data_IF_329171518838
#
_entry.id   IF_329171518838
#
_cell.length_a   1.000
_cell.length_b   1.000
_cell.length_c   1.000
_cell.angle_alpha   90.00
_cell.angle_beta   90.00
_cell.angle_gamma   90.00
#
_symmetry.space_group_name_H-M   'P 1'
#
loop_
_entity.id
_entity.type
_entity.pdbx_description
1 polymer ?
#
# COMPACT_ATOMS: atom_id res chain seq x y z
N UNK A 1 -3.32 -11.84 -6.12
CA UNK A 1 -4.24 -11.34 -6.03
C UNK A 1 -5.08 -10.22 -6.70
N UNK A 2 -6.37 -10.04 -7.44
CA UNK A 2 -7.18 -9.24 -7.94
C UNK A 2 -7.11 -8.01 -7.21
N UNK A 3 -7.17 -6.36 -7.95
CA UNK A 3 -7.60 -5.03 -7.25
C UNK A 3 -8.91 -5.46 -5.98
N UNK A 4 -8.67 -4.85 -5.35
CA UNK A 4 -9.81 -4.60 -4.14
C UNK A 4 -10.00 -3.25 -3.95
N UNK A 5 -11.30 -2.97 -3.53
CA UNK A 5 -11.77 -1.46 -2.97
C UNK A 5 -10.72 -1.40 -1.41
N UNK A 6 -9.92 -0.73 -1.72
CA UNK A 6 -9.25 -0.17 -0.04
C UNK A 6 -8.63 1.21 0.75
N UNK A 7 -9.26 1.39 1.54
CA UNK A 7 -8.78 2.61 2.27
C UNK A 7 -7.64 2.94 2.75
N UNK A 8 -7.18 4.05 2.43
CA UNK A 8 -5.54 3.84 2.77
C UNK A 8 -4.97 5.32 3.30
N UNK A 9 -4.24 4.97 3.52
CA UNK A 9 -3.48 6.33 4.93
C UNK A 9 -1.86 6.39 4.88
N UNK A 10 -1.17 6.81 3.50
CA UNK A 10 -0.02 7.15 3.51
C UNK A 10 0.76 8.10 2.58
N UNK A 11 2.04 8.07 2.29
CA UNK A 11 2.43 8.96 1.09
C UNK A 11 2.95 8.17 -0.06
N UNK A 12 2.42 8.94 -1.50
CA UNK A 12 2.65 8.75 -2.55
C UNK A 12 4.01 8.69 -2.89
N UNK A 13 4.19 7.72 -3.79
CA UNK A 13 5.91 7.28 -3.99
C UNK A 13 5.97 7.06 -5.09
N UNK A 14 7.17 7.21 -5.75
CA UNK A 14 7.12 7.27 -7.84
C UNK A 14 8.02 6.06 -7.85
N UNK A 15 7.27 5.19 -9.05
CA UNK A 15 8.25 4.22 -9.57
C UNK A 15 9.88 4.72 -9.10
N UNK A 16 10.14 5.18 -9.71
CA UNK A 16 11.58 5.21 -9.39
C UNK A 16 12.17 5.88 -8.22
N UNK A 17 11.42 6.41 -6.91
CA UNK A 17 11.82 6.46 -5.99
C UNK A 17 12.09 5.32 -4.84
N UNK A 18 11.15 3.96 -5.49
CA UNK A 18 11.54 2.61 -5.24
C UNK A 18 12.42 2.21 -5.78
N UNK A 19 12.79 1.87 -7.36
CA UNK A 19 13.74 1.52 -7.60
C UNK A 19 14.98 2.22 -7.18
N UNK A 20 15.26 3.24 -7.59
CA UNK A 20 16.54 3.71 -6.39
C UNK A 20 16.74 3.39 -4.82
N UNK A 21 15.88 3.31 -4.13
CA UNK A 21 16.22 3.04 -2.70
C UNK A 21 16.67 1.07 -2.85
N UNK A 22 15.47 0.46 -3.65
CA UNK A 22 16.05 -0.50 -3.98
C UNK A 22 17.80 -0.94 -3.89
N UNK A 23 18.08 -0.52 -5.53
CA UNK A 23 19.73 -0.39 -6.18
C UNK A 23 20.49 0.67 -4.73
N UNK A 24 19.99 1.33 -4.04
CA UNK A 24 20.95 2.00 -3.20
C UNK A 24 21.33 1.02 -1.90
N UNK A 25 20.28 0.04 -1.58
CA UNK A 25 20.07 -0.63 -0.05
C UNK A 25 20.17 -2.54 -0.82
N UNK A 26 20.76 -2.80 -2.05
CA UNK A 26 21.35 -4.23 -2.82
C UNK A 26 20.04 -4.88 -2.28
N UNK A 27 18.45 -4.37 -3.01
CA UNK A 27 17.49 -4.87 -2.34
C UNK A 27 16.88 -5.71 -3.62
N UNK A 28 16.80 -6.74 -3.84
CA UNK A 28 15.25 -8.01 -5.26
C UNK A 28 14.38 -7.09 -4.76
N UNK A 29 14.23 -7.39 -6.50
CA UNK A 29 13.03 -6.52 -7.34
C UNK A 29 12.00 -7.73 -7.03
N UNK A 30 12.13 -9.07 -7.59
CA UNK A 30 11.44 -10.15 -7.39
C UNK A 30 9.90 -9.89 -6.14
N UNK A 31 9.86 -9.36 -5.20
CA UNK A 31 8.89 -9.15 -4.54
C UNK A 31 8.90 -7.87 -3.88
N UNK A 32 7.90 -7.35 -2.66
CA UNK A 32 7.88 -6.41 -1.88
C UNK A 32 8.76 -6.28 -0.72
N UNK A 33 8.40 -7.43 -0.02
CA UNK A 33 8.97 -8.14 1.13
C UNK A 33 10.44 -7.39 1.64
N UNK A 34 11.81 -7.44 0.66
CA UNK A 34 12.82 -6.94 1.25
C UNK A 34 12.13 -5.20 1.73
N UNK A 35 11.87 -4.89 0.94
CA UNK A 35 11.73 -3.22 0.80
C UNK A 35 10.82 -3.26 1.66
N UNK A 36 9.72 -4.01 1.94
CA UNK A 36 8.74 -3.45 3.34
C UNK A 36 9.88 -3.37 4.54
N UNK A 37 10.13 -5.07 4.40
CA UNK A 37 10.86 -5.18 6.18
C UNK A 37 12.48 -3.78 6.42
N UNK A 38 13.02 -3.61 5.07
CA UNK A 38 14.08 -2.33 5.24
C UNK A 38 13.54 -1.47 5.58
N UNK A 39 12.39 -1.03 5.16
CA UNK A 39 11.68 0.12 5.78
C UNK A 39 11.10 0.29 6.63
N UNK A 40 10.19 -1.09 7.25
CA UNK A 40 10.04 -1.05 8.57
C UNK A 40 11.17 -1.05 9.90
N UNK A 41 12.42 -1.47 9.59
CA UNK A 41 13.04 -1.86 10.28
C UNK A 41 14.15 -0.26 10.75
N UNK A 42 13.83 0.62 10.17
CA UNK A 42 14.28 1.67 10.41
C UNK A 42 12.90 2.70 10.87
N UNK A 43 11.76 2.81 10.33
CA UNK A 43 10.37 4.10 10.59
C UNK A 43 9.92 2.98 12.29
N UNK A 44 10.39 1.60 12.25
CA UNK A 44 9.93 1.07 12.90
C UNK A 44 8.18 1.10 13.52
N UNK A 45 7.71 0.73 12.15
CA UNK A 45 6.67 0.46 12.28
C UNK A 45 5.86 -0.05 11.10
N UNK A 46 5.06 -1.43 11.00
CA UNK A 46 4.17 -1.86 10.14
C UNK A 46 3.86 -1.05 8.33
N UNK A 47 4.24 -1.62 7.51
CA UNK A 47 4.60 -0.77 6.51
C UNK A 47 3.33 -1.29 5.08
N UNK A 48 2.83 -0.54 4.31
CA UNK A 48 2.19 -1.19 3.59
C UNK A 48 2.69 -0.52 1.99
N UNK A 49 2.62 -1.76 1.05
CA UNK A 49 2.97 -1.10 -0.39
C UNK A 49 1.72 -1.30 -1.68
N UNK A 50 1.30 0.09 -1.05
CA UNK A 50 -0.23 -0.25 -2.36
C UNK A 50 0.06 0.01 -3.37
N UNK A 51 -0.48 -0.19 -4.94
CA UNK A 51 -0.41 -0.11 -5.80
C UNK A 51 -2.27 0.18 -6.60
N UNK A 52 -2.43 1.61 -6.96
CA UNK A 52 -3.60 1.80 -7.47
C UNK A 52 -3.74 2.02 -8.81
N UNK A 53 -4.74 1.18 -9.23
CA UNK A 53 -4.77 0.99 -10.29
C UNK A 53 -5.87 2.09 -11.31
N UNK A 54 -5.95 2.55 -12.02
CA UNK A 54 -6.57 3.62 -13.06
C UNK A 54 -7.99 2.89 -12.88
N UNK A 55 -9.00 3.61 -13.02
CA UNK A 55 -10.44 3.38 -13.32
C UNK A 55 -10.59 2.37 -14.41
N UNK A 56 -11.71 1.68 -14.77
CA UNK A 56 -12.09 1.14 -16.10
C UNK A 56 -12.90 2.78 -16.64
N UNK A 57 -12.25 2.67 -17.93
CA UNK A 57 -12.60 4.06 -18.36
C UNK A 57 -11.36 5.14 -18.59
N UNK A 58 -10.30 5.42 -17.85
CA UNK A 58 -9.51 6.54 -17.49
C UNK A 58 -8.22 5.73 -18.17
N UNK A 59 -8.15 5.53 -19.67
CA UNK A 59 -6.60 5.14 -20.26
C UNK A 59 -5.64 6.13 -20.29
N UNK A 60 -6.47 6.85 -19.64
CA UNK A 60 -4.72 8.28 -19.47
C UNK A 60 -3.78 8.04 -17.81
N UNK A 61 -5.14 7.74 -17.02
CA UNK A 61 -4.57 7.37 -15.67
C UNK A 61 -3.35 6.64 -15.48
N UNK A 62 -2.35 6.78 -15.06
CA UNK A 62 -0.98 5.87 -14.65
C UNK A 62 -1.71 5.28 -13.43
N UNK A 63 -0.95 4.28 -13.09
CA UNK A 63 -0.49 3.10 -11.98
C UNK A 63 0.03 4.26 -11.00
N UNK A 64 -0.27 4.44 -9.51
CA UNK A 64 -0.27 5.20 -8.21
C UNK A 64 0.57 4.21 -7.38
N UNK A 65 1.48 4.56 -6.88
CA UNK A 65 1.63 3.39 -6.15
C UNK A 65 2.08 4.50 -3.87
N UNK A 66 1.75 4.08 -3.45
CA UNK A 66 1.72 4.17 -1.79
C UNK A 66 2.42 3.70 -0.95
N UNK A 67 3.32 4.46 0.20
CA UNK A 67 3.25 3.26 1.22
C UNK A 67 2.48 3.70 2.35
N UNK A 68 2.06 3.30 2.48
CA UNK A 68 0.88 3.45 3.96
C UNK A 68 1.43 2.95 5.28
N UNK A 69 0.64 3.42 6.50
CA UNK A 69 1.02 2.95 7.55
C UNK A 69 -0.71 2.35 7.96
N UNK A 70 -1.90 2.68 7.11
CA UNK A 70 -2.80 2.51 7.08
C UNK A 70 -3.48 1.61 5.92
N UNK A 71 -4.11 0.26 5.54
CA UNK A 71 -4.49 -0.15 4.17
C UNK A 71 -5.18 -1.25 4.37
N UNK A 72 -6.68 -0.66 4.55
CA UNK A 72 -7.68 -1.32 4.44
C UNK A 72 -8.12 -2.21 3.08
N UNK A 73 -8.11 -2.71 3.45
CA UNK A 73 -8.66 -3.80 2.27
C UNK A 73 -9.85 -4.98 2.27
N UNK A 74 -10.53 -4.98 3.29
CA UNK A 74 -11.76 -6.27 3.27
C UNK A 74 -13.00 -5.53 2.86
N UNK A 75 -13.13 -4.60 2.38
CA UNK A 75 -13.92 -3.89 1.02
C UNK A 75 -15.45 -3.53 2.20
N UNK A 76 -14.80 -2.50 3.73
CA UNK A 76 -15.41 -2.12 4.09
C UNK A 76 -15.77 -0.64 3.73
N UNK A 77 -16.79 -0.13 4.41
CA UNK A 77 -17.21 1.07 3.71
C UNK A 77 -16.50 2.03 4.50
N UNK A 78 -16.25 3.00 4.49
CA UNK A 78 -15.61 4.64 5.62
C UNK A 78 -15.97 5.95 5.05
N UNK A 79 -16.62 6.29 5.72
CA UNK A 79 -17.29 7.75 5.34
C UNK A 79 -16.12 8.72 5.94
N UNK A 80 -16.12 9.73 5.24
CA UNK A 80 -14.72 10.88 5.47
C UNK A 80 -14.13 10.51 6.85
N UNK A 81 -15.61 11.14 7.82
CA UNK A 81 -15.03 11.43 9.02
C UNK A 81 -13.64 10.03 9.77
N UNK A 82 -14.65 9.01 9.54
CA UNK A 82 -13.26 7.68 9.74
C UNK A 82 -12.51 7.73 9.36
N UNK A 83 -12.34 7.77 8.19
CA UNK A 83 -11.25 7.88 7.70
C UNK A 83 -10.05 8.93 7.87
N UNK A 84 -10.88 10.06 8.00
CA UNK A 84 -9.77 11.38 8.66
C UNK A 84 -9.69 11.04 10.51
N UNK A 85 -10.37 9.93 11.02
CA UNK A 85 -9.81 9.65 12.29
C UNK A 85 -8.77 8.67 12.39
N UNK A 86 -8.47 8.21 11.46
CA UNK A 86 -7.42 6.79 11.34
C UNK A 86 -5.93 7.97 11.54
N UNK A 87 -5.30 7.41 12.84
CA UNK A 87 -4.17 8.13 13.31
C UNK A 87 -2.95 7.21 12.78
N UNK A 88 -1.98 8.86 12.37
CA UNK A 88 -0.97 7.78 12.12
C UNK A 88 0.48 8.25 12.89
N UNK A 89 0.80 7.21 13.26
CA UNK A 89 1.96 6.60 14.19
C UNK A 89 2.97 7.93 13.92
N UNK A 90 3.68 8.68 14.91
CA UNK A 90 4.32 9.73 15.00
C UNK A 90 5.66 9.06 13.87
N UNK A 91 6.27 8.05 14.09
CA UNK A 91 7.39 7.22 13.55
C UNK A 91 7.49 7.44 11.67
N UNK A 92 5.54 6.99 11.48
CA UNK A 92 5.44 6.89 10.31
C UNK A 92 6.34 7.78 9.53
N UNK A 93 5.74 9.47 10.32
CA UNK A 93 6.32 10.95 9.85
C UNK A 93 7.37 10.81 9.12
N UNK A 94 8.66 10.04 9.60
CA UNK A 94 10.03 9.79 8.97
C UNK A 94 10.16 9.39 8.05
N UNK A 95 9.19 8.53 7.49
CA UNK A 95 9.48 8.22 5.67
C UNK A 95 10.27 9.15 5.17
N UNK A 96 9.55 10.17 4.72
CA UNK A 96 10.24 11.07 3.64
C UNK A 96 11.40 11.28 4.25
N UNK A 97 12.42 10.80 5.10
CA UNK A 97 13.56 10.79 5.39
C UNK A 97 14.21 9.74 4.93
N UNK A 98 13.87 8.93 4.54
CA UNK A 98 14.49 7.52 4.23
C UNK A 98 14.25 6.93 2.69
N UNK A 99 12.89 7.85 1.92
CA UNK A 99 13.13 7.34 0.74
C UNK A 99 11.94 8.66 -0.16
N UNK A 100 12.27 9.15 -1.16
CA UNK A 100 11.53 10.54 -1.75
C UNK A 100 10.26 9.97 -1.82
N UNK A 101 9.20 11.18 -1.62
CA UNK A 101 7.36 11.09 -1.72
C UNK A 101 7.00 12.35 -2.30
N UNK A 102 5.83 12.02 -2.70
CA UNK A 102 4.99 13.28 -3.58
C UNK A 102 4.46 13.76 -2.75
N UNK A 103 4.61 14.69 -1.68
CA UNK A 103 4.04 16.05 -1.19
C UNK A 103 3.47 15.21 0.49
N UNK A 104 2.46 15.62 0.75
CA UNK A 104 2.23 15.16 2.05
C UNK A 104 1.23 13.71 2.50
N UNK A 105 1.38 13.33 3.48
CA UNK A 105 0.39 12.37 3.95
C UNK A 105 -1.15 12.36 2.93
N UNK A 106 -1.66 11.44 2.56
CA UNK A 106 -2.49 11.52 1.74
C UNK A 106 -3.64 10.35 2.81
N UNK A 107 -5.26 10.49 2.55
CA UNK A 107 -6.24 10.04 2.81
C UNK A 107 -6.96 9.32 1.82
N UNK A 108 -7.26 8.53 1.16
CA UNK A 108 -7.88 8.37 0.22
C UNK A 108 -9.13 6.99 0.54
N UNK A 109 -10.03 6.74 -0.32
CA UNK A 109 -10.35 5.31 -1.32
C UNK A 109 -9.68 5.15 -2.39
N UNK A 110 -8.97 4.08 -2.94
CA UNK A 110 -9.19 3.02 -4.13
C UNK A 110 -9.95 2.46 -4.24
N UNK A 111 -10.60 2.71 -5.72
CA UNK A 111 -11.64 1.09 -6.12
C UNK A 111 -11.01 -0.09 -6.50
N UNK A 112 -9.70 0.16 -7.03
CA UNK A 112 -9.36 -0.91 -7.57
C UNK A 112 -7.25 -1.03 -6.51
N UNK A 113 -7.34 -1.36 -5.84
CA UNK A 113 -5.99 -1.28 -5.11
C UNK A 113 -5.28 -2.59 -5.42
N UNK A 114 -3.94 -2.97 -5.15
CA UNK A 114 -3.30 -4.56 -5.07
C UNK A 114 -2.34 -3.59 -3.49
N UNK A 115 -2.86 -4.97 -2.42
CA UNK A 115 -2.11 -4.28 -1.02
C UNK A 115 -0.88 -5.28 -0.79
N UNK A 116 0.69 -4.85 -0.33
CA UNK A 116 1.58 -5.70 -0.20
C UNK A 116 1.89 -5.51 0.93
N UNK A 117 1.81 -6.67 1.91
CA UNK A 117 2.09 -6.31 3.20
C UNK A 117 2.84 -7.86 3.97
N UNK A 118 3.66 -7.34 4.89
CA UNK A 118 4.46 -8.76 5.28
C UNK A 118 5.01 -8.56 6.85
N UNK A 119 4.78 -9.67 7.18
CA UNK A 119 5.55 -9.58 8.78
C UNK A 119 6.91 -9.64 8.82
N UNK A 120 7.44 -9.82 10.33
CA UNK A 120 9.14 -9.93 10.58
C UNK A 120 9.43 -11.04 9.89
N UNK A 121 8.53 -12.47 9.96
CA UNK A 121 8.56 -13.94 9.33
C UNK A 121 8.35 -14.00 7.85
N UNK A 122 7.85 -12.53 6.65
CA UNK A 122 7.58 -12.98 5.79
C UNK A 122 6.40 -13.21 5.27
N UNK A 123 5.65 -13.60 6.45
CA UNK A 123 4.06 -13.98 6.06
C UNK A 123 3.32 -12.87 5.65
N UNK A 124 2.66 -12.69 4.24
CA UNK A 124 1.71 -12.04 4.11
C UNK A 124 0.46 -11.57 5.19
N UNK A 125 0.33 -10.09 5.87
CA UNK A 125 -0.70 -9.70 6.22
C UNK A 125 -1.85 -9.56 6.01
N UNK A 126 -1.90 -9.75 4.54
CA UNK A 126 -3.11 -9.71 3.22
C UNK A 126 -3.71 -10.81 3.43
N UNK A 127 -5.07 -11.15 3.69
CA UNK A 127 -5.39 -12.39 4.07
C UNK A 127 -6.24 -12.28 2.27
N UNK A 128 -6.07 -13.47 2.06
CA UNK A 128 -6.71 -13.79 0.47
C UNK A 128 -8.70 -13.38 0.80
N UNK A 129 -8.72 -12.25 -0.48
CA UNK A 129 -10.32 -12.38 -0.06
C UNK A 129 -11.65 -13.27 0.15
N UNK A 130 -12.16 -13.84 0.73
CA UNK A 130 -12.92 -15.32 0.59
C UNK A 130 -13.39 -15.13 -0.93
N UNK A 131 -13.47 -16.20 -1.88
CA UNK A 131 -13.69 -16.26 -2.79
C UNK A 131 -15.31 -16.04 -2.73
N UNK A 132 -15.73 -15.68 -4.13
CA UNK A 132 -17.21 -15.29 -4.46
C UNK A 132 -17.69 -16.34 -4.14
N UNK A 133 -18.83 -17.03 -3.08
CA UNK A 133 -19.92 -17.52 -3.06
C UNK A 133 -20.20 -17.83 -4.08
N UNK A 134 -20.54 -18.74 -5.17
CA UNK A 134 -21.33 -18.80 -6.25
C UNK A 134 -21.00 -18.96 -7.80
N UNK A 135 -20.20 -19.92 -7.86
CA UNK A 135 -20.02 -20.14 -9.15
C UNK A 135 -20.40 -21.70 -8.93
N UNK A 136 -21.75 -22.07 -9.35
CA UNK A 136 -22.26 -23.35 -9.64
C UNK A 136 -22.59 -23.63 -11.40
N UNK A 137 -22.30 -24.55 -11.52
CA UNK A 137 -22.57 -24.57 -12.78
C UNK A 137 -24.30 -24.30 -13.60
N UNK A 138 -24.35 -23.45 -14.60
CA UNK A 138 -25.49 -23.74 -14.92
C UNK A 138 -25.59 -25.27 -15.54
#
# INVERSE_FOLDING_TARGET
MSPLPSCLVGYRVSPDAIKQYRVQHDLPEYNNRPLLQNLESRVGVPLALVRVEPGEGDAQAATEYYLCCFADYSGKSYDIEALSAVLIPPAFLQLPELIPVEGGVRRLFAPRAMVSSFDREGKSRVKDPPSPIGSGPA
#
